data_IF_439851595556
#
_entry.id   IF_439851595556
#
_cell.length_a   1.000
_cell.length_b   1.000
_cell.length_c   1.000
_cell.angle_alpha   90.00
_cell.angle_beta   90.00
_cell.angle_gamma   90.00
#
_symmetry.space_group_name_H-M   'P 1'
#
loop_
_entity.id
_entity.type
_entity.pdbx_description
1 polymer ?
#
# COMPACT_ATOMS: atom_id res chain seq x y z
N UNK A 1 18.79 25.29 35.67
CA UNK A 1 17.45 23.74 35.94
C UNK A 1 16.38 23.58 35.05
N UNK A 2 16.51 23.12 34.62
CA UNK A 2 15.43 22.89 33.65
C UNK A 2 14.09 22.33 34.56
N UNK A 3 12.91 23.30 34.57
CA UNK A 3 11.50 22.98 35.05
C UNK A 3 11.46 21.56 35.19
N UNK A 4 10.62 20.42 35.85
CA UNK A 4 10.22 19.41 35.39
C UNK A 4 9.11 19.83 34.44
N UNK A 5 8.73 19.90 33.23
CA UNK A 5 7.56 19.93 32.53
C UNK A 5 6.17 19.43 32.91
N UNK A 6 5.31 20.08 33.91
CA UNK A 6 3.80 19.81 33.60
C UNK A 6 3.47 18.13 32.91
N UNK A 7 3.20 17.51 33.80
CA UNK A 7 2.34 15.97 33.19
C UNK A 7 0.97 16.25 31.70
N UNK A 8 0.73 17.91 32.24
CA UNK A 8 -0.11 18.13 31.17
C UNK A 8 0.55 18.71 29.90
N UNK A 9 1.71 19.22 29.96
CA UNK A 9 2.64 20.03 29.54
C UNK A 9 3.13 19.18 27.82
N UNK A 10 3.67 17.95 28.82
CA UNK A 10 3.97 16.70 28.05
C UNK A 10 3.19 16.10 27.63
N UNK A 11 1.71 15.95 27.91
CA UNK A 11 0.54 15.47 27.18
C UNK A 11 0.33 16.13 26.10
N UNK A 12 0.14 17.27 26.04
CA UNK A 12 -0.01 18.17 25.07
C UNK A 12 0.76 18.14 23.82
N UNK A 13 2.23 18.28 24.24
CA UNK A 13 3.28 17.87 23.52
C UNK A 13 2.97 16.63 22.61
N UNK A 14 3.11 15.84 23.11
CA UNK A 14 3.09 13.95 22.66
C UNK A 14 1.66 14.10 21.77
N UNK A 15 0.52 14.99 22.18
CA UNK A 15 -0.79 14.73 21.32
C UNK A 15 -0.14 15.36 20.02
N UNK A 16 0.27 16.72 19.87
CA UNK A 16 1.04 17.18 18.74
C UNK A 16 1.47 16.68 17.73
N UNK A 17 2.96 16.07 18.48
CA UNK A 17 3.48 15.08 17.79
C UNK A 17 2.93 14.20 17.17
N UNK A 18 1.78 13.45 17.67
CA UNK A 18 0.74 12.52 17.09
C UNK A 18 0.42 12.40 15.90
N UNK A 19 -0.34 13.94 16.47
CA UNK A 19 -1.07 14.49 14.80
C UNK A 19 -0.01 14.90 13.78
N UNK A 20 1.05 15.31 14.22
CA UNK A 20 2.16 15.81 13.10
C UNK A 20 2.27 14.73 12.21
N UNK A 21 2.53 13.62 13.22
CA UNK A 21 2.92 11.89 12.79
C UNK A 21 1.57 11.11 11.54
N UNK A 22 0.73 11.78 12.10
CA UNK A 22 -0.21 11.12 11.35
C UNK A 22 -0.28 11.75 10.06
N UNK A 23 -0.65 13.35 10.05
CA UNK A 23 -0.53 14.09 8.86
C UNK A 23 0.66 13.74 7.93
N UNK A 24 2.05 13.21 8.08
CA UNK A 24 3.27 12.81 7.68
C UNK A 24 2.75 11.66 7.07
N UNK A 25 2.58 10.84 7.58
CA UNK A 25 2.38 9.00 7.20
C UNK A 25 1.49 9.55 5.92
N UNK A 26 0.16 10.45 6.28
CA UNK A 26 -0.99 10.82 5.28
C UNK A 26 -0.13 10.91 3.78
N UNK A 27 0.90 11.63 3.91
CA UNK A 27 1.46 12.78 2.82
C UNK A 27 2.35 11.93 2.29
N UNK A 28 3.18 10.88 2.73
CA UNK A 28 4.00 9.59 2.43
C UNK A 28 3.12 8.93 2.02
N UNK A 29 1.80 8.24 1.96
CA UNK A 29 1.34 7.08 1.53
C UNK A 29 0.81 8.15 -0.13
N UNK A 30 0.46 9.24 0.21
CA UNK A 30 -0.17 9.77 -1.07
C UNK A 30 1.01 9.95 -2.32
N UNK A 31 2.57 10.17 -1.74
CA UNK A 31 3.80 10.49 -2.41
C UNK A 31 4.14 8.88 -3.04
N UNK A 32 4.00 7.56 -2.00
CA UNK A 32 4.01 6.70 -2.53
C UNK A 32 3.39 6.09 -3.88
N UNK A 33 1.81 5.86 -3.76
CA UNK A 33 1.04 6.52 -4.59
C UNK A 33 1.29 6.82 -5.98
N UNK A 34 1.27 8.11 -5.89
CA UNK A 34 2.00 8.76 -6.88
C UNK A 34 3.38 8.19 -7.77
N UNK A 35 4.22 7.65 -6.94
CA UNK A 35 5.54 7.28 -7.64
C UNK A 35 5.26 5.97 -8.20
N UNK A 36 4.40 4.99 -7.69
CA UNK A 36 4.07 3.83 -8.19
C UNK A 36 3.30 4.31 -9.64
N UNK A 37 2.25 5.09 -9.16
CA UNK A 37 1.50 5.27 -10.69
C UNK A 37 2.60 5.83 -11.92
N UNK A 38 3.91 6.73 -11.38
CA UNK A 38 4.70 7.33 -12.40
C UNK A 38 5.53 5.86 -12.59
N UNK A 39 5.82 5.04 -12.18
CA UNK A 39 6.38 3.88 -12.56
C UNK A 39 6.02 3.32 -13.59
N UNK A 40 5.04 2.61 -13.42
CA UNK A 40 3.79 1.56 -14.07
C UNK A 40 3.78 2.80 -15.58
N UNK A 41 3.29 3.54 -15.41
CA UNK A 41 3.35 4.51 -16.97
C UNK A 41 4.91 4.54 -17.29
N UNK A 42 5.81 4.83 -17.23
CA UNK A 42 7.03 5.17 -17.58
C UNK A 42 7.64 3.74 -17.76
N UNK A 43 7.11 2.17 -17.24
CA UNK A 43 7.22 1.09 -17.81
C UNK A 43 6.30 0.32 -18.87
N UNK A 44 5.09 1.07 -19.43
CA UNK A 44 4.40 1.49 -20.41
C UNK A 44 5.21 2.16 -21.93
N UNK A 45 5.56 3.26 -21.59
CA UNK A 45 6.33 3.97 -22.25
C UNK A 45 7.54 3.31 -22.66
N UNK A 46 8.04 2.95 -22.05
CA UNK A 46 9.62 2.28 -22.13
C UNK A 46 9.40 0.79 -23.34
N UNK A 47 8.33 0.16 -22.96
CA UNK A 47 7.88 -1.45 -24.05
C UNK A 47 7.62 -1.21 -24.68
N UNK A 48 7.05 0.26 -25.06
CA UNK A 48 6.16 0.77 -26.52
C UNK A 48 7.24 1.38 -28.04
N UNK A 49 8.38 1.67 -26.85
CA UNK A 49 9.23 2.21 -27.44
C UNK A 49 10.29 1.16 -27.60
N UNK A 50 10.42 0.38 -26.87
CA UNK A 50 11.46 -1.08 -27.17
C UNK A 50 11.31 -1.92 -28.21
N UNK A 51 11.93 -1.57 -29.67
CA UNK A 51 11.24 -2.06 -30.54
C UNK A 51 12.66 -3.46 -31.02
N UNK A 52 13.50 -3.62 -30.56
CA UNK A 52 14.51 -4.26 -30.32
C UNK A 52 15.54 -5.21 -29.34
N UNK A 53 14.92 -5.27 -28.55
CA UNK A 53 14.68 -5.54 -26.63
C UNK A 53 14.71 -5.17 -25.62
N UNK A 54 14.21 -5.28 -24.46
CA UNK A 54 14.19 -4.61 -23.57
C UNK A 54 15.07 -4.93 -22.11
N UNK A 55 14.85 -4.77 -20.70
CA UNK A 55 15.55 -5.09 -19.48
C UNK A 55 15.51 -6.60 -19.69
N UNK A 56 13.71 -6.44 -19.80
CA UNK A 56 13.36 -7.77 -18.94
C UNK A 56 13.40 -9.13 -19.60
N UNK A 57 13.22 -8.72 -20.91
CA UNK A 57 13.51 -10.04 -22.08
C UNK A 57 14.92 -10.26 -22.51
N UNK A 58 15.59 -9.24 -22.48
CA UNK A 58 17.41 -8.86 -23.71
C UNK A 58 17.19 -8.32 -24.30
N UNK A 59 18.31 -8.60 -25.10
CA UNK A 59 18.81 -7.85 -26.30
C UNK A 59 19.36 -8.59 -27.61
N UNK A 60 19.20 -9.95 -27.22
CA UNK A 60 19.50 -10.61 -28.06
C UNK A 60 19.04 -10.38 -29.66
N UNK A 61 17.91 -9.99 -30.22
CA UNK A 61 17.40 -9.44 -31.15
C UNK A 61 18.83 -8.29 -31.94
N UNK A 62 19.53 -7.24 -31.14
CA UNK A 62 19.92 -6.36 -31.73
C UNK A 62 21.18 -7.40 -32.36
N UNK A 63 21.87 -8.93 -31.83
CA UNK A 63 22.88 -9.75 -32.61
C UNK A 63 22.46 -10.20 -34.05
N UNK A 64 21.18 -10.58 -33.77
CA UNK A 64 20.31 -11.25 -35.25
C UNK A 64 19.82 -10.29 -36.28
N UNK A 65 19.47 -9.18 -35.79
CA UNK A 65 19.10 -8.21 -37.13
C UNK A 65 20.61 -7.70 -37.86
N UNK A 66 21.40 -7.96 -37.57
CA UNK A 66 22.98 -7.92 -38.90
C UNK A 66 22.77 -8.92 -40.17
N UNK A 67 21.73 -9.68 -39.44
CA UNK A 67 21.77 -11.53 -40.65
C UNK A 67 20.59 -11.46 -40.95
N UNK A 68 19.63 -10.62 -42.00
CA UNK A 68 19.15 -10.81 -43.31
C UNK A 68 17.49 -11.72 -42.67
N UNK A 69 17.45 -11.86 -41.59
CA UNK A 69 16.04 -12.84 -41.10
C UNK A 69 15.32 -12.22 -40.67
N UNK A 70 13.94 -12.09 -41.38
CA UNK A 70 12.91 -11.14 -41.38
C UNK A 70 11.94 -12.08 -40.62
N UNK A 71 12.36 -12.53 -39.45
CA UNK A 71 11.17 -12.31 -38.19
C UNK A 71 11.17 -11.65 -37.33
N UNK A 72 10.59 -9.74 -37.25
CA UNK A 72 10.31 -9.13 -36.46
C UNK A 72 9.51 -9.17 -35.73
N UNK A 73 8.99 -10.63 -34.65
CA UNK A 73 7.73 -10.90 -34.03
C UNK A 73 7.92 -9.71 -32.92
N UNK A 74 7.12 -8.64 -33.03
CA UNK A 74 6.74 -7.66 -31.96
C UNK A 74 7.28 -8.53 -30.25
N UNK A 75 7.77 -8.17 -29.48
CA UNK A 75 7.96 -8.99 -28.09
C UNK A 75 6.42 -8.51 -27.45
N UNK A 76 5.79 -10.13 -27.40
CA UNK A 76 4.60 -9.51 -26.98
C UNK A 76 4.51 -9.33 -25.59
N UNK A 77 4.26 -8.46 -24.54
CA UNK A 77 4.17 -7.77 -23.45
C UNK A 77 3.08 -8.37 -22.44
N UNK A 78 3.48 -8.45 -21.51
CA UNK A 78 2.17 -9.02 -20.65
C UNK A 78 2.18 -8.58 -19.40
N UNK A 79 1.44 -8.32 -18.07
CA UNK A 79 0.95 -7.45 -17.04
C UNK A 79 2.11 -8.29 -16.49
N UNK A 80 2.79 -9.41 -16.49
CA UNK A 80 3.93 -9.97 -15.74
C UNK A 80 5.20 -9.15 -15.74
N UNK A 81 5.50 -8.61 -16.75
CA UNK A 81 6.61 -7.82 -16.93
C UNK A 81 6.74 -6.80 -16.28
N UNK A 82 5.58 -6.55 -15.60
CA UNK A 82 6.13 -4.93 -15.06
C UNK A 82 6.89 -5.14 -13.81
N UNK A 83 7.79 -5.79 -13.90
CA UNK A 83 8.75 -6.22 -12.65
C UNK A 83 8.86 -4.90 -11.50
N UNK A 84 9.13 -3.87 -12.50
CA UNK A 84 9.30 -2.36 -11.11
C UNK A 84 8.19 -2.34 -10.82
N UNK A 85 6.88 -2.14 -11.59
CA UNK A 85 5.78 -2.31 -10.44
C UNK A 85 5.12 -3.29 -9.27
N UNK A 86 5.52 -4.39 -10.11
CA UNK A 86 5.16 -5.79 -9.37
C UNK A 86 6.66 -5.71 -8.24
N UNK A 87 7.59 -4.93 -7.96
CA UNK A 87 8.67 -5.01 -6.99
C UNK A 87 7.95 -4.51 -5.61
N UNK A 88 7.06 -3.86 -5.71
CA UNK A 88 6.09 -2.95 -4.86
C UNK A 88 5.07 -3.64 -3.69
N UNK A 89 5.00 -4.11 -3.28
CA UNK A 89 3.97 -5.07 -2.49
C UNK A 89 2.63 -4.14 -1.97
N UNK A 90 2.62 -2.79 -1.72
CA UNK A 90 1.60 -2.00 -1.76
C UNK A 90 1.08 -1.77 -3.10
N UNK A 91 1.44 -1.47 -4.38
CA UNK A 91 0.99 -1.94 -5.43
C UNK A 91 0.19 -3.27 -6.34
N UNK A 92 1.28 -4.22 -5.63
CA UNK A 92 0.26 -5.34 -5.88
C UNK A 92 -0.40 -5.85 -5.28
N UNK A 93 -0.88 -5.31 -3.97
CA UNK A 93 -1.90 -5.37 -2.92
C UNK A 93 -3.38 -4.46 -3.29
N UNK A 94 -2.69 -3.44 -3.88
CA UNK A 94 -3.89 -2.77 -4.79
C UNK A 94 -4.31 -3.57 -6.25
N UNK A 95 -3.45 -3.73 -6.69
CA UNK A 95 -3.53 -4.63 -8.18
C UNK A 95 -4.79 -5.90 -7.57
N UNK A 96 -4.10 -6.96 -6.57
CA UNK A 96 -5.18 -7.87 -5.70
C UNK A 96 -6.65 -7.79 -6.06
N UNK A 97 -6.63 -6.26 -4.84
CA UNK A 97 -7.91 -5.74 -4.36
C UNK A 97 -8.71 -5.07 -5.89
N UNK A 98 -8.19 -4.81 -6.95
CA UNK A 98 -8.93 -4.48 -7.84
C UNK A 98 -9.33 -5.50 -8.74
N UNK A 99 -8.45 -6.56 -9.05
CA UNK A 99 -8.61 -8.31 -9.51
C UNK A 99 -9.77 -9.05 -8.82
N UNK A 100 -10.13 -7.90 -7.41
CA UNK A 100 -11.30 -8.76 -6.97
C UNK A 100 -10.27 -10.34 -6.02
N UNK A 101 -9.21 -10.62 -5.66
CA UNK A 101 -8.64 -11.63 -5.11
C UNK A 101 -7.53 -11.22 -4.40
N UNK A 102 -8.06 -9.75 -3.57
CA UNK A 102 -7.48 -9.48 -2.24
C UNK A 102 -8.16 -9.87 -1.26
N UNK A 103 -7.27 -10.04 -0.17
CA UNK A 103 -7.66 -10.82 0.84
C UNK A 103 -8.17 -9.65 1.74
N UNK A 104 -9.29 -9.45 2.77
CA UNK A 104 -9.99 -8.16 3.46
C UNK A 104 -8.66 -7.90 3.86
N UNK A 105 -8.82 -6.25 3.66
CA UNK A 105 -6.93 -5.06 4.68
C UNK A 105 -8.02 -4.85 5.62
N UNK A 106 -7.53 -5.39 7.05
CA UNK A 106 -7.74 -5.17 8.54
C UNK A 106 -6.94 -3.74 8.81
N UNK A 107 -5.71 -3.41 7.75
CA UNK A 107 -5.04 -1.97 8.45
C UNK A 107 -6.07 -0.89 8.21
N UNK A 108 -7.10 -0.47 7.63
CA UNK A 108 -8.47 0.44 7.44
C UNK A 108 -9.01 0.83 8.11
N UNK A 109 -8.77 0.04 9.36
CA UNK A 109 -9.52 -0.08 10.34
C UNK A 109 -8.58 1.41 11.56
N UNK A 110 -7.22 1.33 11.21
CA UNK A 110 -6.66 1.97 12.89
C UNK A 110 -6.58 3.23 12.24
N UNK A 111 -7.13 3.84 10.90
CA UNK A 111 -6.94 5.10 10.61
C UNK A 111 -8.50 6.45 11.44
N UNK A 112 -9.21 5.66 12.04
CA UNK A 112 -10.84 6.00 12.69
C UNK A 112 -10.36 6.53 14.11
N UNK A 113 -9.06 7.07 14.04
CA UNK A 113 -9.18 7.83 15.67
C UNK A 113 -9.55 9.00 15.60
N UNK A 114 -11.20 9.40 15.69
CA UNK A 114 -11.13 10.98 15.98
C UNK A 114 -10.89 11.30 16.82
N UNK A 115 -10.08 12.19 16.96
CA UNK A 115 -9.06 12.82 18.65
C UNK A 115 -10.89 13.21 19.10
N UNK A 116 -10.91 12.98 20.44
CA UNK A 116 -12.33 13.53 21.12
C UNK A 116 -11.87 14.89 21.62
N UNK A 117 -13.40 15.57 20.44
CA UNK A 117 -13.46 16.82 21.05
C UNK A 117 -13.79 16.95 22.43
N UNK A 118 -12.82 17.70 22.54
CA UNK A 118 -13.10 18.30 24.75
C UNK A 118 -14.91 18.76 24.43
N UNK A 119 -15.89 17.91 24.86
CA UNK A 119 -17.36 18.70 25.71
C UNK A 119 -18.32 18.75 25.20
N UNK A 120 -19.38 17.98 24.29
CA UNK A 120 -20.57 18.12 24.75
C UNK A 120 -21.44 17.35 24.55
N UNK A 121 -22.25 17.65 25.30
CA UNK A 121 -23.39 15.80 25.23
C UNK A 121 -24.08 16.22 24.18
N UNK A 122 -24.38 14.57 24.18
CA UNK A 122 -25.57 13.78 23.58
C UNK A 122 -26.03 13.53 22.11
N UNK A 123 -26.42 12.65 21.40
CA UNK A 123 -27.19 12.90 19.96
C UNK A 123 -26.43 11.44 19.43
N UNK A 124 -27.25 10.34 19.80
CA UNK A 124 -27.04 9.18 19.04
C UNK A 124 -26.91 9.07 17.80
N UNK A 125 -26.16 7.86 17.30
CA UNK A 125 -26.19 7.35 15.84
C UNK A 125 -25.66 5.92 16.31
N UNK A 126 -26.32 4.50 15.78
CA UNK A 126 -26.49 3.37 16.17
C UNK A 126 -25.09 3.04 15.12
N UNK A 127 -24.66 2.67 15.85
CA UNK A 127 -23.19 1.86 15.19
C UNK A 127 -23.21 0.30 16.01
N UNK A 128 -23.03 -1.55 14.77
CA UNK A 128 -23.10 -2.33 15.23
C UNK A 128 -22.23 -2.70 16.35
N UNK A 129 -22.17 -3.21 17.43
CA UNK A 129 -21.74 -3.60 18.88
C UNK A 129 -20.85 -4.90 17.94
N UNK A 130 -19.18 -4.87 17.58
CA UNK A 130 -18.71 -5.69 17.40
C UNK A 130 -18.96 -7.51 18.15
N UNK A 131 -19.20 -8.55 17.40
CA UNK A 131 -19.75 -9.80 17.66
C UNK A 131 -18.54 -10.21 18.89
N UNK A 132 -18.65 -10.41 20.24
CA UNK A 132 -18.06 -11.12 21.24
C UNK A 132 -17.36 -12.54 20.82
N UNK A 133 -16.35 -12.68 20.75
CA UNK A 133 -15.49 -13.71 20.86
C UNK A 133 -15.53 -15.02 22.14
N UNK A 134 -16.42 -15.54 21.61
CA UNK A 134 -17.35 -16.88 22.62
C UNK A 134 -15.96 -17.71 22.61
N UNK A 135 -15.20 -17.38 24.05
CA UNK A 135 -14.02 -18.43 24.17
C UNK A 135 -14.40 -19.90 24.70
N UNK A 136 -14.82 -20.74 23.58
CA UNK A 136 -15.30 -21.95 24.13
C UNK A 136 -14.40 -23.01 24.81
N UNK A 137 -14.73 -23.12 26.06
CA UNK A 137 -13.64 -23.75 26.79
C UNK A 137 -14.18 -25.33 26.35
N UNK A 138 -12.99 -26.13 26.18
CA UNK A 138 -12.75 -27.04 26.35
C UNK A 138 -12.34 -27.94 27.85
N UNK A 139 -13.50 -28.05 28.44
CA UNK A 139 -13.27 -29.12 29.57
C UNK A 139 -12.77 -30.34 29.04
N UNK A 140 -12.06 -31.32 28.71
CA UNK A 140 -12.32 -32.82 28.88
C UNK A 140 -11.25 -33.29 30.18
N UNK A 141 -11.95 -33.63 31.41
CA UNK A 141 -11.21 -34.72 32.51
C UNK A 141 -12.60 -35.58 32.49
N UNK A 142 -12.33 -37.00 32.05
CA UNK A 142 -13.10 -37.97 32.53
C UNK A 142 -11.88 -39.33 32.40
N UNK A 143 -11.48 -39.35 34.07
CA UNK A 143 -11.89 -40.48 34.39
C UNK A 143 -10.70 -41.80 34.25
#
# INVERSE_FOLDING_TARGET
MSKPQSAVDQYTQLRNQLAQKITKKSELEAQLQALESTIYEKENEYFNESTYGNIVKGFDSFSKSSAGGSSKRKMVYTDDDHIFSLSSATFVRTLMKRQGTGAPDYDDYEDSADPPANGAANGGKDHPSTPGRKKKGRLEEVK
#
